data_IF_556475467785
#
_entry.id   IF_556475467785
#
_cell.length_a   1.000
_cell.length_b   1.000
_cell.length_c   1.000
_cell.angle_alpha   90.00
_cell.angle_beta   90.00
_cell.angle_gamma   90.00
#
_symmetry.space_group_name_H-M   'P 1'
#
loop_
_entity.id
_entity.type
_entity.pdbx_description
1 polymer ?
#
# COMPACT_ATOMS: atom_id res chain seq x y z
N UNK A 1 17.19 15.92 -12.44
CA UNK A 1 16.17 15.46 -12.81
C UNK A 1 15.23 14.56 -12.04
N UNK A 2 13.83 14.73 -12.12
CA UNK A 2 12.87 14.70 -11.05
C UNK A 2 12.02 13.43 -11.37
N UNK A 3 11.72 12.18 -10.61
CA UNK A 3 10.17 11.43 -11.31
C UNK A 3 9.70 11.74 -9.92
N UNK A 4 8.64 11.84 -10.04
CA UNK A 4 7.29 11.70 -9.35
C UNK A 4 5.96 11.11 -10.28
N UNK A 5 4.70 10.68 -9.08
CA UNK A 5 3.42 10.62 -9.35
C UNK A 5 2.69 11.66 -9.04
N UNK A 6 2.28 13.00 -9.78
CA UNK A 6 1.58 14.23 -8.63
C UNK A 6 0.50 13.44 -7.65
N UNK A 7 0.21 12.58 -7.83
CA UNK A 7 -1.11 11.81 -7.86
C UNK A 7 -0.61 11.00 -6.76
N UNK A 8 0.15 10.97 -5.65
CA UNK A 8 0.66 10.12 -4.41
C UNK A 8 0.39 10.83 -3.97
N UNK A 9 0.18 10.37 -1.83
CA UNK A 9 0.33 10.93 -0.86
C UNK A 9 0.40 12.04 -0.68
N UNK A 10 0.03 12.83 -0.42
CA UNK A 10 1.12 14.14 0.12
C UNK A 10 1.69 13.86 1.19
N UNK A 11 2.69 14.55 1.76
CA UNK A 11 4.08 14.59 2.57
C UNK A 11 3.23 14.43 3.63
N UNK A 12 3.33 13.40 5.14
CA UNK A 12 3.29 13.58 6.32
C UNK A 12 3.81 14.45 6.92
N UNK A 13 3.00 15.66 7.32
CA UNK A 13 3.57 17.09 7.78
C UNK A 13 3.14 16.69 9.38
N UNK A 14 4.40 16.61 10.30
CA UNK A 14 4.68 16.47 11.82
C UNK A 14 3.83 17.84 12.08
N UNK A 15 3.11 17.30 13.38
CA UNK A 15 2.70 18.61 14.19
C UNK A 15 2.64 19.87 14.41
N UNK A 16 4.68 19.86 14.25
CA UNK A 16 5.21 20.96 14.99
C UNK A 16 5.50 21.70 13.33
N UNK A 17 5.35 21.20 12.06
CA UNK A 17 5.85 22.38 11.00
C UNK A 17 4.64 22.49 10.58
N UNK A 18 4.05 23.53 11.10
CA UNK A 18 2.32 23.78 10.97
C UNK A 18 2.65 24.84 9.12
N UNK A 19 3.47 24.97 8.24
CA UNK A 19 3.78 25.74 7.13
C UNK A 19 2.95 24.47 5.95
N UNK A 20 1.95 24.55 5.74
CA UNK A 20 0.90 24.07 4.96
C UNK A 20 1.55 24.84 2.99
N UNK A 21 1.85 24.29 2.27
CA UNK A 21 3.10 24.21 1.44
C UNK A 21 2.83 23.00 1.10
N UNK A 22 1.92 22.15 0.44
CA UNK A 22 2.54 20.93 -0.84
C UNK A 22 3.70 20.80 -1.49
N UNK A 23 4.91 20.60 -0.80
CA UNK A 23 6.31 20.51 -1.41
C UNK A 23 6.00 19.59 -2.83
N UNK A 24 4.77 19.22 -3.07
CA UNK A 24 4.77 18.65 -4.51
C UNK A 24 4.50 19.64 -5.42
N UNK A 25 3.94 20.74 -5.40
CA UNK A 25 3.47 21.47 -6.34
C UNK A 25 3.89 23.07 -5.95
N UNK A 26 4.54 23.60 -5.09
CA UNK A 26 4.82 24.85 -4.23
C UNK A 26 5.73 24.98 -4.60
N UNK A 27 6.63 24.42 -5.23
CA UNK A 27 8.38 24.68 -5.01
C UNK A 27 8.37 24.87 -6.91
N UNK A 28 8.21 26.27 -7.35
CA UNK A 28 8.29 26.67 -8.55
C UNK A 28 10.03 27.55 -8.57
N UNK A 29 11.27 26.96 -8.43
CA UNK A 29 12.15 27.46 -8.87
C UNK A 29 12.95 26.51 -10.35
N UNK A 30 12.14 25.61 -10.58
CA UNK A 30 12.45 24.77 -12.00
C UNK A 30 11.79 24.98 -13.05
N UNK A 31 11.24 26.42 -13.89
CA UNK A 31 10.65 26.65 -14.49
C UNK A 31 12.14 27.23 -15.90
N UNK A 32 12.28 25.92 -16.06
CA UNK A 32 12.90 26.40 -17.76
C UNK A 32 13.83 25.11 -18.87
N UNK A 33 12.92 23.95 -17.75
CA UNK A 33 13.03 22.27 -18.53
C UNK A 33 12.51 21.96 -18.29
N UNK A 34 11.32 22.12 -19.54
CA UNK A 34 10.00 20.99 -20.12
C UNK A 34 9.82 19.38 -19.51
N UNK A 35 8.46 19.31 -19.05
CA UNK A 35 8.03 18.59 -18.23
C UNK A 35 7.72 17.19 -19.69
N UNK A 36 8.04 15.54 -19.08
CA UNK A 36 7.48 14.73 -20.07
C UNK A 36 6.68 13.97 -18.87
N UNK A 37 5.57 13.35 -19.51
CA UNK A 37 4.53 12.52 -18.93
C UNK A 37 4.92 11.22 -19.15
N UNK A 38 5.32 10.48 -18.67
CA UNK A 38 4.55 8.87 -19.06
C UNK A 38 3.44 8.55 -19.29
N UNK A 39 3.45 8.23 -20.64
CA UNK A 39 1.67 7.77 -20.82
C UNK A 39 1.53 5.80 -20.74
N UNK A 40 2.48 5.48 -21.08
CA UNK A 40 2.65 3.67 -21.07
C UNK A 40 2.13 3.30 -19.44
N UNK A 41 1.32 2.32 -19.32
CA UNK A 41 1.18 1.43 -18.38
C UNK A 41 1.89 0.04 -18.39
N UNK A 42 3.46 0.03 -17.94
CA UNK A 42 4.00 -0.92 -18.21
C UNK A 42 3.55 -2.62 -17.41
N UNK A 43 3.08 -1.93 -16.15
CA UNK A 43 3.08 -3.15 -15.12
C UNK A 43 1.23 -4.02 -16.25
N UNK A 44 0.95 -3.31 -17.13
CA UNK A 44 -0.32 -3.52 -17.69
C UNK A 44 0.42 -4.17 -19.09
N UNK A 45 1.45 -3.77 -19.39
CA UNK A 45 1.79 -4.38 -21.23
C UNK A 45 2.73 -5.80 -20.22
N UNK A 46 3.61 -5.88 -19.61
CA UNK A 46 4.37 -6.77 -18.62
C UNK A 46 3.61 -8.27 -19.14
N UNK A 47 2.61 -8.74 -19.20
CA UNK A 47 1.86 -9.88 -19.01
C UNK A 47 1.21 -10.13 -20.60
N UNK A 48 1.34 -8.98 -21.82
CA UNK A 48 0.18 -8.98 -22.52
C UNK A 48 0.43 -10.33 -23.33
N UNK A 49 1.13 -10.49 -23.74
CA UNK A 49 1.78 -11.51 -24.36
C UNK A 49 1.42 -13.20 -23.69
N UNK A 50 1.00 -13.24 -22.33
CA UNK A 50 0.95 -14.36 -21.46
C UNK A 50 -0.74 -14.27 -21.13
N UNK A 51 -1.51 -13.07 -21.20
CA UNK A 51 -3.40 -13.46 -21.27
C UNK A 51 -4.05 -13.32 -22.13
N UNK A 52 -4.73 -13.99 -22.01
CA UNK A 52 -6.15 -14.50 -23.11
C UNK A 52 -6.51 -12.87 -23.19
N UNK A 53 -7.42 -12.73 -24.10
CA UNK A 53 -8.25 -11.69 -24.85
C UNK A 53 -9.25 -10.91 -23.90
N UNK A 54 -9.51 -12.06 -22.97
CA UNK A 54 -10.89 -11.80 -21.89
C UNK A 54 -9.83 -11.05 -20.36
N UNK A 55 -8.74 -11.67 -20.41
CA UNK A 55 -8.10 -11.23 -19.07
C UNK A 55 -7.54 -9.88 -19.55
N UNK A 56 -6.96 -9.82 -20.46
CA UNK A 56 -6.89 -8.60 -21.15
C UNK A 56 -7.80 -7.37 -21.41
N UNK A 57 -9.01 -7.45 -21.47
CA UNK A 57 -10.30 -6.49 -21.54
C UNK A 57 -10.16 -6.15 -19.98
N UNK A 58 -9.88 -7.03 -18.43
CA UNK A 58 -10.40 -6.94 -17.28
C UNK A 58 -9.29 -6.02 -16.71
N UNK A 59 -7.93 -6.21 -17.72
CA UNK A 59 -6.73 -5.78 -16.45
C UNK A 59 -6.83 -4.16 -17.58
N UNK A 60 -7.29 -4.14 -18.75
CA UNK A 60 -7.31 -2.39 -19.22
C UNK A 60 -8.62 -1.79 -18.50
N UNK A 61 -9.88 -2.74 -18.50
CA UNK A 61 -10.71 -1.73 -17.29
C UNK A 61 -10.46 -1.66 -16.36
N UNK A 62 -9.52 -2.36 -15.52
CA UNK A 62 -8.98 -2.20 -13.95
C UNK A 62 -7.77 -1.04 -14.21
N UNK A 63 -7.20 -0.98 -15.50
CA UNK A 63 -6.26 0.24 -15.50
C UNK A 63 -6.80 2.02 -16.17
N UNK A 64 -8.28 1.73 -16.65
CA UNK A 64 -8.98 2.92 -17.47
C UNK A 64 -9.59 3.20 -15.33
N UNK A 65 -10.46 2.83 -14.77
CA UNK A 65 -10.59 2.71 -13.63
C UNK A 65 -9.89 3.12 -12.28
N UNK A 66 -8.39 2.68 -12.66
CA UNK A 66 -7.71 3.16 -11.34
C UNK A 66 -7.37 4.77 -12.00
N UNK A 67 -6.89 4.95 -13.35
CA UNK A 67 -6.62 6.48 -13.69
C UNK A 67 -8.33 7.41 -13.42
N UNK A 68 -9.17 6.65 -13.44
CA UNK A 68 -10.31 7.75 -13.25
C UNK A 68 -10.71 8.11 -11.41
N UNK A 69 -10.07 7.00 -10.91
CA UNK A 69 -9.80 7.74 -9.17
C UNK A 69 -8.55 8.21 -9.28
N UNK A 70 -7.71 8.40 -10.08
CA UNK A 70 -6.94 9.14 -10.04
C UNK A 70 -7.39 10.93 -10.45
N UNK A 71 -8.11 10.91 -11.63
CA UNK A 71 -8.95 12.16 -11.96
C UNK A 71 -10.07 12.56 -10.84
N UNK A 72 -10.93 11.78 -10.32
CA UNK A 72 -11.75 11.62 -9.49
C UNK A 72 -13.18 11.29 -10.14
N UNK A 73 -12.87 11.26 -11.32
CA UNK A 73 -14.29 10.66 -12.48
C UNK A 73 -14.50 9.55 -11.78
N UNK A 74 -14.14 8.57 -11.21
CA UNK A 74 -14.50 7.07 -10.63
C UNK A 74 -15.10 7.40 -9.07
N UNK A 75 -15.51 8.73 -8.80
CA UNK A 75 -16.12 8.86 -7.66
C UNK A 75 -17.58 8.88 -7.52
N UNK A 76 -18.32 8.14 -6.70
CA UNK A 76 -19.79 8.30 -6.68
C UNK A 76 -20.45 9.68 -5.62
N UNK A 77 -19.27 9.94 -4.60
CA UNK A 77 -19.57 10.69 -4.06
C UNK A 77 -18.49 11.76 -3.54
N UNK A 78 -18.20 12.99 -2.97
CA UNK A 78 -16.55 13.51 -2.64
C UNK A 78 -16.03 12.23 -1.76
N UNK A 79 -16.73 11.61 -0.73
CA UNK A 79 -15.64 10.94 0.03
C UNK A 79 -15.98 9.09 -0.83
N UNK A 80 -16.64 8.81 -1.32
CA UNK A 80 -16.84 7.28 -1.82
C UNK A 80 -16.53 7.39 -3.23
N UNK A 81 -16.11 6.18 -3.48
CA UNK A 81 -15.87 5.03 -4.79
C UNK A 81 -16.00 4.26 -5.28
N UNK A 82 -16.55 3.61 -6.16
CA UNK A 82 -17.12 2.30 -6.25
C UNK A 82 -16.04 1.27 -6.72
N UNK A 83 -15.36 0.14 -5.75
CA UNK A 83 -15.08 -1.10 -6.10
C UNK A 83 -15.31 -1.58 -7.33
N UNK A 84 -14.50 -2.14 -8.22
CA UNK A 84 -14.78 -3.43 -9.18
C UNK A 84 -14.60 -4.04 -9.09
N UNK A 85 -15.70 -5.24 -9.03
CA UNK A 85 -16.08 -6.88 -8.34
C UNK A 85 -15.27 -7.77 -8.44
N UNK A 86 -13.85 -7.28 -9.34
CA UNK A 86 -12.51 -8.36 -9.93
C UNK A 86 -11.71 -7.45 -8.56
N UNK A 87 -11.64 -6.68 -7.58
CA UNK A 87 -10.90 -6.27 -6.53
C UNK A 87 -11.95 -6.67 -5.22
N UNK A 88 -13.18 -7.45 -5.46
CA UNK A 88 -13.98 -7.65 -4.26
C UNK A 88 -13.26 -9.16 -3.82
N UNK A 89 -13.24 -9.78 -2.93
CA UNK A 89 -13.14 -10.91 -2.50
C UNK A 89 -13.70 -11.75 -2.66
N UNK A 90 -13.98 -13.07 -3.28
CA UNK A 90 -14.90 -13.85 -4.02
C UNK A 90 -15.97 -14.59 -2.86
N UNK A 91 -17.19 -14.19 -3.24
CA UNK A 91 -18.25 -14.44 -2.10
C UNK A 91 -17.99 -15.85 -1.73
N UNK A 92 -17.39 -16.98 -1.92
CA UNK A 92 -16.84 -18.18 -1.46
C UNK A 92 -16.07 -18.29 0.09
N UNK A 93 -15.36 -16.69 0.29
CA UNK A 93 -14.55 -16.66 0.96
C UNK A 93 -14.91 -16.58 2.29
N UNK A 94 -16.33 -17.35 2.81
CA UNK A 94 -16.43 -17.47 3.84
C UNK A 94 -15.89 -18.15 5.09
N UNK A 95 -15.26 -17.53 5.94
CA UNK A 95 -14.55 -18.36 6.94
C UNK A 95 -14.81 -19.51 7.40
N UNK A 96 -14.40 -21.13 7.04
CA UNK A 96 -14.16 -21.89 8.05
C UNK A 96 -13.08 -23.15 7.49
N UNK A 97 -12.62 -23.14 6.86
CA UNK A 97 -11.98 -24.04 5.62
C UNK A 97 -10.84 -23.73 4.98
N UNK A 98 -9.46 -23.71 5.39
CA UNK A 98 -8.46 -24.40 4.55
C UNK A 98 -8.12 -23.06 3.04
N UNK A 99 -8.91 -22.97 2.08
CA UNK A 99 -8.71 -22.29 0.80
C UNK A 99 -7.96 -20.67 1.52
N UNK A 100 -8.37 -20.20 2.19
CA UNK A 100 -8.19 -18.99 2.68
C UNK A 100 -6.68 -18.56 2.85
N UNK A 101 -6.17 -19.75 3.26
CA UNK A 101 -4.66 -19.89 3.95
C UNK A 101 -3.95 -19.32 2.11
N UNK A 102 -4.33 -20.53 1.57
CA UNK A 102 -3.81 -20.45 0.25
C UNK A 102 -3.52 -19.15 -0.40
N UNK A 103 -5.25 -18.94 -0.48
CA UNK A 103 -5.39 -17.42 -1.51
C UNK A 103 -4.54 -16.15 -0.56
N UNK A 104 -4.33 -16.06 0.34
CA UNK A 104 -3.32 -15.03 1.05
C UNK A 104 -2.05 -14.71 1.15
N UNK A 105 -1.58 -16.45 1.21
CA UNK A 105 0.18 -17.54 1.03
C UNK A 105 1.03 -16.07 0.61
N UNK A 106 1.07 -15.65 -0.58
CA UNK A 106 1.53 -14.88 -1.37
C UNK A 106 0.94 -13.39 -1.82
N UNK A 107 0.11 -12.86 -0.80
CA UNK A 107 -0.55 -11.63 -1.09
C UNK A 107 -0.13 -10.44 0.21
N UNK A 108 0.51 -9.65 -0.42
CA UNK A 108 0.62 -8.39 0.69
C UNK A 108 -1.00 -7.85 1.14
N UNK A 109 -1.10 -7.71 2.32
CA UNK A 109 -2.13 -6.99 3.39
C UNK A 109 -1.69 -5.35 3.64
N UNK A 110 -2.69 -4.94 2.75
CA UNK A 110 -2.62 -2.84 3.32
C UNK A 110 -3.79 -2.77 4.13
N UNK A 111 -3.10 -1.86 4.99
CA UNK A 111 -4.46 -1.04 5.82
C UNK A 111 -4.23 0.23 6.51
N UNK A 112 -5.27 1.02 6.44
CA UNK A 112 -4.95 2.34 6.44
C UNK A 112 -4.17 3.00 7.44
N UNK A 113 -3.74 2.46 9.14
CA UNK A 113 -3.34 2.67 10.34
C UNK A 113 -2.21 1.43 10.48
N UNK A 114 -1.30 1.82 11.02
CA UNK A 114 0.21 1.16 11.53
C UNK A 114 -0.53 0.11 12.34
N UNK A 115 -1.27 0.46 13.52
CA UNK A 115 -2.41 -0.07 14.64
C UNK A 115 -2.59 -1.43 14.03
N UNK A 116 -3.44 -1.25 12.47
CA UNK A 116 -4.23 -2.30 12.40
C UNK A 116 -3.27 -3.34 11.56
N UNK A 117 -2.09 -2.53 10.74
CA UNK A 117 -1.22 -3.43 10.25
C UNK A 117 -0.22 -4.54 11.28
N UNK A 118 -0.13 -3.79 12.52
CA UNK A 118 0.98 -4.35 13.67
C UNK A 118 0.26 -5.91 14.30
N UNK A 119 -1.64 -5.51 14.28
CA UNK A 119 -2.49 -6.38 14.77
C UNK A 119 -2.77 -7.28 13.42
N UNK A 120 -2.55 -7.13 12.36
CA UNK A 120 -3.07 -8.57 11.48
C UNK A 120 -1.74 -8.90 11.28
N UNK A 121 -0.24 -8.31 11.35
CA UNK A 121 1.06 -9.16 11.21
C UNK A 121 1.13 -10.39 12.50
N UNK A 122 0.46 -9.22 14.02
CA UNK A 122 0.60 -10.48 14.91
C UNK A 122 -0.06 -11.37 14.76
N UNK A 123 -1.26 -11.62 14.36
CA UNK A 123 -2.32 -12.89 13.86
C UNK A 123 -1.93 -13.43 12.63
N UNK A 124 -1.11 -13.22 11.87
CA UNK A 124 -0.23 -14.09 10.81
C UNK A 124 1.06 -15.10 11.40
N UNK A 125 1.96 -13.47 12.51
CA UNK A 125 3.01 -14.31 13.32
C UNK A 125 2.51 -15.78 13.69
N UNK A 126 1.38 -15.77 14.51
CA UNK A 126 0.99 -16.70 15.45
C UNK A 126 0.32 -18.39 14.95
N UNK A 127 0.03 -17.83 12.98
CA UNK A 127 -0.04 -19.21 12.23
C UNK A 127 0.81 -19.30 12.07
N UNK A 128 2.13 -18.92 11.81
CA UNK A 128 3.38 -19.72 11.02
C UNK A 128 3.78 -21.01 12.12
N UNK A 129 4.32 -21.84 11.14
CA UNK A 129 5.11 -22.76 12.26
C UNK A 129 6.69 -22.05 12.75
N UNK A 130 7.05 -22.90 13.85
CA UNK A 130 8.37 -22.36 13.84
C UNK A 130 7.99 -21.63 15.51
N UNK A 131 9.39 -21.37 15.83
CA UNK A 131 9.51 -20.52 16.93
C UNK A 131 9.74 -19.12 16.93
N UNK A 132 9.03 -18.31 18.11
CA UNK A 132 8.83 -17.06 17.79
C UNK A 132 10.23 -16.67 18.12
N UNK A 133 11.08 -15.40 17.18
CA UNK A 133 12.03 -15.01 18.24
C UNK A 133 11.88 -13.21 18.35
N UNK A 134 12.18 -12.55 19.04
CA UNK A 134 11.49 -10.99 19.21
C UNK A 134 13.33 -10.41 19.30
N UNK A 135 13.47 -9.49 18.47
CA UNK A 135 14.20 -8.21 18.34
C UNK A 135 14.46 -7.15 18.97
N UNK A 136 14.65 -6.34 20.18
CA UNK A 136 15.12 -5.47 20.26
C UNK A 136 15.58 -4.30 19.39
N UNK A 137 15.10 -2.85 19.22
CA UNK A 137 15.91 -2.00 18.74
C UNK A 137 16.68 -1.27 20.12
N UNK A 138 18.16 -1.29 18.74
CA UNK A 138 18.95 -0.38 20.01
C UNK A 138 19.19 0.82 19.82
N UNK A 139 18.21 1.61 20.06
CA UNK A 139 17.96 3.12 20.25
C UNK A 139 18.27 3.41 21.64
N UNK A 140 19.64 3.72 22.10
CA UNK A 140 20.07 4.46 23.19
C UNK A 140 19.63 5.50 23.30
N UNK A 141 18.29 6.15 23.45
CA UNK A 141 18.06 7.18 24.23
C UNK A 141 18.40 7.43 25.89
N UNK A 142 19.53 8.56 26.28
CA UNK A 142 19.75 8.63 27.73
C UNK A 142 18.34 9.38 28.22
N UNK A 143 17.23 9.19 28.15
CA UNK A 143 15.66 9.35 28.54
C UNK A 143 14.84 8.22 28.94
N UNK A 144 15.16 6.87 29.33
CA UNK A 144 14.60 5.75 30.02
C UNK A 144 14.34 6.57 31.32
N UNK A 145 13.20 7.87 31.24
CA UNK A 145 12.54 7.81 32.51
C UNK A 145 11.03 7.50 32.36
N UNK A 146 10.43 6.25 33.15
CA UNK A 146 9.21 6.25 32.60
C UNK A 146 8.42 4.96 32.10
N UNK A 147 9.32 3.74 32.29
CA UNK A 147 8.51 2.42 32.10
C UNK A 147 8.08 1.78 30.61
N UNK A 148 8.31 2.45 29.40
CA UNK A 148 8.17 2.54 27.99
C UNK A 148 8.40 1.15 28.21
N UNK A 149 8.82 0.03 27.84
CA UNK A 149 9.28 -1.26 26.69
C UNK A 149 10.02 -0.79 25.53
N UNK A 150 11.32 -0.77 25.32
CA UNK A 150 11.89 -0.47 24.22
C UNK A 150 11.55 -1.07 23.26
N UNK A 151 11.27 -0.58 21.61
CA UNK A 151 10.90 -0.59 20.64
C UNK A 151 11.01 -2.01 20.11
N UNK A 152 10.18 -3.37 20.01
CA UNK A 152 10.79 -4.84 19.22
C UNK A 152 10.35 -5.08 18.15
N UNK A 153 10.48 -5.83 17.52
CA UNK A 153 10.25 -6.53 16.30
C UNK A 153 10.14 -7.97 16.72
N UNK A 154 8.92 -8.68 15.83
CA UNK A 154 8.66 -10.11 16.62
C UNK A 154 8.69 -10.73 15.35
N UNK A 155 9.53 -11.63 14.81
CA UNK A 155 9.95 -12.43 13.58
C UNK A 155 9.64 -14.11 13.84
N UNK A 156 9.07 -14.97 13.29
CA UNK A 156 9.07 -16.40 13.01
C UNK A 156 10.02 -16.69 12.35
N UNK A 157 10.81 -17.69 13.08
CA UNK A 157 11.95 -18.32 12.26
C UNK A 157 11.99 -20.43 12.25
N UNK A 158 11.92 -20.36 10.96
CA UNK A 158 11.58 -21.88 10.58
C UNK A 158 13.13 -22.58 10.19
N UNK A 159 13.84 -23.36 11.34
CA UNK A 159 14.78 -24.19 11.35
C UNK A 159 14.54 -24.86 10.17
#
# INVERSE_FOLDING_TARGET
>A
MFFNDPKQCLPVIPSHRLHKSSLCLTFRPYTNNGTVRAQTNMPLQAPADRMTATEQTKAQGSADWLLGVGDGSANKTEDSIALPRELLLPATTTNSSGRKVEYFRERAKLAPKNLQVDHINDMVLDLLPGDAQTFYSADSSQHYRDGVAPHSTRVSTTV
#
